data_IF_192786436975
#
_entry.id   IF_192786436975
#
_cell.length_a   1.000
_cell.length_b   1.000
_cell.length_c   1.000
_cell.angle_alpha   90.00
_cell.angle_beta   90.00
_cell.angle_gamma   90.00
#
_symmetry.space_group_name_H-M   'P 1'
#
loop_
_entity.id
_entity.type
_entity.pdbx_description
1 polymer ?
#
# COMPACT_ATOMS: atom_id res chain seq x y z
N UNK A 1 14.82 -22.49 50.19
CA UNK A 1 15.31 -21.13 48.83
C UNK A 1 16.64 -21.92 47.53
N UNK A 2 17.69 -22.31 47.78
CA UNK A 2 18.29 -23.31 46.98
C UNK A 2 17.84 -23.59 46.10
N UNK A 3 16.90 -24.86 46.07
CA UNK A 3 16.66 -25.85 45.32
C UNK A 3 15.54 -25.08 44.64
N UNK A 4 14.81 -24.56 44.84
CA UNK A 4 13.87 -23.04 44.13
C UNK A 4 14.74 -22.40 43.27
N UNK A 5 15.44 -21.91 43.50
CA UNK A 5 16.02 -21.17 42.09
C UNK A 5 17.21 -21.96 41.82
N UNK A 6 17.51 -23.12 41.69
CA UNK A 6 17.92 -24.43 41.41
C UNK A 6 16.91 -24.56 40.08
N UNK A 7 16.05 -25.06 40.69
CA UNK A 7 14.56 -25.56 39.83
C UNK A 7 14.36 -24.51 38.73
N UNK A 8 14.49 -22.93 39.21
CA UNK A 8 13.66 -22.09 38.28
C UNK A 8 15.41 -21.80 36.95
N UNK A 9 15.97 -22.07 36.99
CA UNK A 9 17.56 -21.49 36.81
C UNK A 9 17.15 -23.26 35.33
N UNK A 10 16.80 -24.30 35.67
CA UNK A 10 16.07 -25.24 34.95
C UNK A 10 15.48 -24.93 34.01
N UNK A 11 14.56 -24.21 34.38
CA UNK A 11 13.27 -23.95 33.66
C UNK A 11 13.27 -22.42 32.54
N UNK A 12 14.24 -21.63 33.19
CA UNK A 12 14.91 -20.75 32.20
C UNK A 12 15.63 -21.38 31.42
N UNK A 13 16.33 -22.03 31.49
CA UNK A 13 17.50 -22.51 30.51
C UNK A 13 16.69 -23.87 29.83
N UNK A 14 15.57 -24.64 30.02
CA UNK A 14 14.64 -25.44 28.61
C UNK A 14 13.55 -24.58 28.03
N UNK A 15 13.40 -23.00 28.29
CA UNK A 15 12.81 -22.17 28.14
C UNK A 15 13.62 -21.41 26.67
N UNK A 16 14.96 -21.26 27.22
CA UNK A 16 15.68 -20.65 25.87
C UNK A 16 16.43 -21.77 24.96
N UNK A 17 16.49 -22.83 25.45
CA UNK A 17 16.68 -23.96 24.49
C UNK A 17 15.39 -24.20 23.17
N UNK A 18 14.67 -24.06 23.76
CA UNK A 18 13.45 -24.27 22.94
C UNK A 18 12.72 -23.19 22.58
N UNK A 19 12.89 -22.05 22.53
CA UNK A 19 13.09 -21.03 21.62
C UNK A 19 14.11 -20.76 20.62
N UNK A 20 15.71 -21.10 21.05
CA UNK A 20 16.74 -21.46 19.96
C UNK A 20 16.06 -22.20 18.97
N UNK A 21 15.37 -23.01 19.35
CA UNK A 21 14.97 -24.53 18.91
C UNK A 21 14.04 -23.90 17.79
N UNK A 22 13.46 -23.37 18.41
CA UNK A 22 12.10 -23.08 17.63
C UNK A 22 12.24 -21.82 16.00
N UNK A 23 13.35 -20.48 16.63
CA UNK A 23 14.00 -19.62 15.93
C UNK A 23 15.11 -20.42 14.71
N UNK A 24 15.74 -21.03 15.51
CA UNK A 24 16.37 -22.38 13.73
C UNK A 24 15.74 -22.96 12.96
N UNK A 25 14.37 -23.61 13.78
CA UNK A 25 13.83 -24.54 12.91
C UNK A 25 12.63 -23.39 12.16
N UNK A 26 12.31 -22.38 12.59
CA UNK A 26 11.07 -21.88 11.84
C UNK A 26 11.28 -21.99 10.74
N UNK A 27 10.48 -21.89 9.78
CA UNK A 27 10.53 -21.61 8.22
C UNK A 27 9.05 -21.10 7.99
N UNK A 28 9.04 -20.01 7.38
CA UNK A 28 7.73 -19.21 6.86
C UNK A 28 6.52 -20.28 6.17
N UNK A 29 5.77 -20.44 6.01
CA UNK A 29 4.80 -20.94 5.50
C UNK A 29 5.19 -20.28 4.27
N UNK A 30 4.74 -21.20 2.66
CA UNK A 30 5.03 -20.68 1.60
C UNK A 30 3.61 -20.81 0.82
N UNK A 31 3.00 -19.60 0.54
CA UNK A 31 1.89 -19.15 -0.31
C UNK A 31 2.15 -20.11 -1.53
N UNK A 32 0.87 -20.96 -1.81
CA UNK A 32 0.74 -21.44 -3.43
C UNK A 32 -0.52 -21.15 -3.89
N UNK A 33 -1.14 -20.06 -3.35
CA UNK A 33 -2.52 -19.23 -3.93
C UNK A 33 -2.43 -18.28 -5.34
N UNK A 34 -2.80 -18.26 -5.69
CA UNK A 34 -3.36 -17.17 -6.80
C UNK A 34 -2.05 -16.41 -6.94
N UNK A 35 -1.42 -15.64 -7.32
CA UNK A 35 -0.52 -14.64 -7.28
C UNK A 35 -1.17 -13.69 -8.12
N UNK A 36 -1.75 -12.84 -7.28
CA UNK A 36 -1.73 -11.65 -8.04
C UNK A 36 -0.58 -10.36 -7.82
N UNK A 37 0.55 -10.73 -7.08
CA UNK A 37 1.30 -9.89 -6.95
C UNK A 37 2.43 -10.09 -8.14
N UNK A 38 2.41 -10.74 -8.41
CA UNK A 38 3.12 -10.83 -9.66
C UNK A 38 2.79 -10.67 -10.80
N UNK A 39 1.24 -10.23 -11.11
CA UNK A 39 0.81 -9.95 -12.13
C UNK A 39 0.50 -8.45 -11.88
N UNK A 40 0.27 -7.92 -10.76
CA UNK A 40 0.09 -6.86 -10.48
C UNK A 40 1.95 -5.40 -11.00
N UNK A 41 2.96 -6.33 -10.32
CA UNK A 41 4.59 -6.06 -10.61
C UNK A 41 4.45 -5.81 -12.35
N UNK A 42 4.01 -6.73 -13.47
CA UNK A 42 4.59 -6.13 -14.52
C UNK A 42 2.97 -5.58 -15.11
N UNK A 43 1.47 -5.35 -14.76
CA UNK A 43 0.64 -5.08 -15.48
C UNK A 43 0.85 -3.44 -15.37
N UNK A 44 1.31 -3.23 -13.71
CA UNK A 44 0.92 -1.67 -13.62
C UNK A 44 1.77 -0.78 -14.24
N UNK A 45 3.48 -1.30 -14.51
CA UNK A 45 4.41 -0.27 -15.25
C UNK A 45 4.07 -0.09 -16.37
N UNK A 46 3.44 -1.70 -17.06
CA UNK A 46 3.09 -1.32 -18.84
C UNK A 46 1.90 -0.54 -18.98
N UNK A 47 0.70 -0.26 -18.30
CA UNK A 47 -0.69 0.55 -18.22
C UNK A 47 -0.10 2.13 -17.94
N UNK A 48 0.80 2.49 -17.10
CA UNK A 48 1.00 3.50 -16.53
C UNK A 48 2.29 4.04 -18.58
N UNK A 49 3.00 3.20 -18.55
CA UNK A 49 4.14 3.67 -19.70
C UNK A 49 2.85 3.87 -21.24
N UNK A 50 2.23 2.61 -21.58
CA UNK A 50 0.86 2.86 -22.49
C UNK A 50 0.16 3.68 -22.27
N UNK A 51 -0.03 4.63 -20.91
CA UNK A 51 -0.50 5.90 -20.48
C UNK A 51 0.33 7.08 -20.63
N UNK A 52 1.63 6.92 -21.40
CA UNK A 52 2.26 7.57 -21.60
C UNK A 52 3.44 8.32 -20.79
N UNK A 53 3.31 7.60 -19.58
CA UNK A 53 4.28 8.00 -18.09
C UNK A 53 5.99 7.26 -18.61
N UNK A 54 6.39 8.05 -18.22
CA UNK A 54 7.80 7.28 -18.08
C UNK A 54 8.50 7.48 -16.86
N UNK A 55 9.93 6.11 -16.77
CA UNK A 55 9.84 5.72 -15.48
C UNK A 55 11.02 6.71 -14.74
N UNK A 56 10.62 7.42 -13.93
CA UNK A 56 11.60 8.24 -13.15
C UNK A 56 13.05 8.14 -12.14
N UNK A 57 14.03 8.46 -12.48
CA UNK A 57 15.30 8.67 -11.88
C UNK A 57 14.76 8.49 -10.48
N UNK A 58 14.65 7.70 -9.69
CA UNK A 58 14.69 8.29 -8.03
C UNK A 58 16.48 8.12 -7.39
N UNK A 59 16.38 8.52 -6.32
CA UNK A 59 18.01 7.69 -5.28
C UNK A 59 18.08 6.11 -5.52
N UNK A 60 18.86 5.71 -5.20
CA UNK A 60 19.44 4.34 -5.56
C UNK A 60 19.08 3.97 -4.14
N UNK A 61 18.71 4.37 -3.08
CA UNK A 61 18.49 4.41 -1.57
C UNK A 61 17.03 3.75 -1.66
N UNK A 62 16.55 4.37 -2.09
CA UNK A 62 14.73 4.47 -2.61
C UNK A 62 14.47 2.88 -3.49
N UNK A 63 15.21 3.08 -4.40
CA UNK A 63 15.37 1.72 -5.53
C UNK A 63 14.72 0.28 -4.54
N UNK A 64 16.00 0.23 -3.61
CA UNK A 64 16.96 -0.75 -2.34
C UNK A 64 16.38 -0.63 -1.34
N UNK A 65 14.91 0.48 -0.89
CA UNK A 65 15.01 0.48 0.67
C UNK A 65 15.21 -0.41 1.59
N UNK A 66 16.20 -0.81 2.53
CA UNK A 66 15.82 -2.11 3.18
C UNK A 66 16.71 -1.82 4.58
N UNK A 67 15.53 -2.59 5.48
CA UNK A 67 16.41 -2.73 6.37
C UNK A 67 16.92 -4.23 7.12
N UNK A 68 18.22 -3.92 7.66
CA UNK A 68 18.93 -5.42 7.99
C UNK A 68 18.51 -5.66 9.22
N UNK A 69 18.39 -7.11 9.03
CA UNK A 69 17.78 -7.96 9.79
C UNK A 69 18.67 -9.03 10.97
N UNK A 70 18.97 -8.21 12.06
CA UNK A 70 20.00 -8.75 12.94
C UNK A 70 19.14 -9.99 13.55
N UNK A 71 19.96 -10.93 14.69
CA UNK A 71 19.40 -11.97 14.93
C UNK A 71 18.73 -11.84 15.91
N UNK A 72 18.12 -12.54 16.47
CA UNK A 72 17.07 -13.29 15.51
C UNK A 72 16.55 -13.41 14.23
N UNK A 73 15.99 -12.38 14.15
CA UNK A 73 14.82 -12.48 12.82
C UNK A 73 15.35 -12.51 11.71
N UNK A 74 16.76 -12.64 11.26
CA UNK A 74 17.59 -13.12 9.96
C UNK A 74 17.67 -14.64 9.62
N UNK A 75 17.36 -15.54 11.21
CA UNK A 75 17.34 -16.50 11.57
C UNK A 75 15.46 -17.23 10.94
N UNK A 76 14.88 -16.48 11.53
CA UNK A 76 13.67 -16.79 11.88
C UNK A 76 12.98 -16.74 10.16
N UNK A 77 13.53 -15.61 9.43
CA UNK A 77 12.78 -14.89 8.31
C UNK A 77 13.57 -15.99 7.03
N UNK A 78 14.87 -16.16 7.15
CA UNK A 78 15.72 -16.97 6.56
C UNK A 78 16.61 -15.98 5.09
N UNK A 79 16.83 -14.29 5.59
CA UNK A 79 17.01 -13.24 4.50
C UNK A 79 18.08 -12.10 6.04
N UNK A 80 18.49 -11.70 5.00
CA UNK A 80 19.98 -10.59 6.12
C UNK A 80 18.94 -9.43 5.93
N UNK A 81 18.00 -8.88 5.21
CA UNK A 81 17.32 -8.21 4.68
C UNK A 81 15.54 -8.00 4.83
N UNK A 82 14.76 -6.76 4.89
CA UNK A 82 13.54 -6.99 4.34
C UNK A 82 13.80 -5.55 3.84
N UNK A 83 13.23 -5.53 1.86
CA UNK A 83 13.38 -3.91 1.32
C UNK A 83 11.83 -3.99 1.22
N UNK A 84 11.23 -2.52 1.31
CA UNK A 84 10.38 -1.76 0.30
C UNK A 84 10.69 -0.76 -1.10
N UNK A 85 11.20 -1.47 -2.03
CA UNK A 85 11.55 -1.02 -3.02
C UNK A 85 10.58 -0.16 -3.94
N UNK A 86 10.97 1.13 -4.63
CA UNK A 86 10.28 2.20 -4.89
C UNK A 86 10.31 2.32 -6.22
N UNK A 87 9.68 2.11 -7.08
CA UNK A 87 9.47 2.52 -8.68
C UNK A 87 8.75 3.35 -8.28
N UNK A 88 8.74 4.57 -9.73
CA UNK A 88 8.29 5.87 -9.62
C UNK A 88 8.20 6.31 -11.04
N UNK A 89 6.98 7.00 -11.51
CA UNK A 89 7.07 7.19 -12.96
C UNK A 89 6.07 8.62 -12.82
N UNK A 90 6.06 9.35 -14.21
CA UNK A 90 5.31 10.62 -14.54
C UNK A 90 5.12 10.98 -16.05
N UNK A 91 4.33 11.98 -16.05
CA UNK A 91 4.12 12.47 -17.27
C UNK A 91 3.79 13.55 -17.74
N UNK A 92 3.16 14.69 -18.30
CA UNK A 92 2.57 15.70 -18.48
C UNK A 92 1.56 16.14 -17.66
N UNK A 93 0.30 14.85 -17.60
CA UNK A 93 -0.51 14.90 -16.71
C UNK A 93 -0.58 14.01 -14.86
N UNK A 94 0.74 13.40 -15.42
CA UNK A 94 0.74 12.71 -13.96
C UNK A 94 2.10 13.42 -13.19
N UNK A 95 1.78 14.23 -12.23
CA UNK A 95 3.13 14.34 -11.19
C UNK A 95 3.87 13.28 -10.97
N UNK A 96 3.02 11.95 -10.28
CA UNK A 96 3.70 11.17 -10.06
C UNK A 96 2.65 9.64 -10.10
N UNK A 97 3.42 8.71 -10.23
CA UNK A 97 3.00 7.44 -9.81
C UNK A 97 4.11 7.09 -8.81
N UNK A 98 3.24 6.03 -7.89
CA UNK A 98 4.56 5.40 -7.20
C UNK A 98 3.95 4.14 -7.13
N UNK A 99 5.11 3.34 -7.51
CA UNK A 99 4.85 1.72 -6.56
C UNK A 99 5.93 1.35 -5.82
N UNK A 100 5.09 1.13 -4.35
CA UNK A 100 5.75 0.37 -3.42
C UNK A 100 5.68 -1.03 -3.55
N UNK A 101 6.58 -2.19 -2.80
CA UNK A 101 6.79 -3.49 -2.85
C UNK A 101 7.15 -4.09 -1.56
N UNK A 102 6.51 -4.62 -0.75
CA UNK A 102 7.08 -5.31 0.05
C UNK A 102 6.76 -6.56 0.46
N UNK A 103 7.87 -7.79 0.51
CA UNK A 103 7.73 -9.05 0.64
C UNK A 103 8.55 -9.77 2.14
N UNK A 104 8.19 -9.85 2.80
CA UNK A 104 9.13 -10.40 3.91
C UNK A 104 8.99 -12.15 3.99
N UNK A 105 9.27 -12.88 4.24
CA UNK A 105 10.70 -13.21 3.09
C UNK A 105 10.95 -13.39 1.84
N UNK A 106 11.88 -12.47 1.52
CA UNK A 106 11.59 -12.60 -0.30
C UNK A 106 11.51 -14.19 -0.73
N UNK A 107 10.29 -14.03 -1.68
CA UNK A 107 10.33 -15.07 -2.76
C UNK A 107 9.09 -16.19 -1.64
N UNK A 108 9.13 -15.61 -0.43
CA UNK A 108 8.14 -16.70 0.55
C UNK A 108 6.72 -16.66 0.45
N UNK A 109 6.39 -15.31 0.21
CA UNK A 109 4.77 -14.68 -0.13
C UNK A 109 3.66 -14.97 1.67
N UNK A 110 5.09 -14.93 2.69
CA UNK A 110 4.67 -15.19 3.92
C UNK A 110 3.70 -13.70 4.42
N UNK A 111 4.31 -12.57 3.81
CA UNK A 111 3.82 -10.98 3.84
C UNK A 111 4.26 -10.65 2.62
N UNK A 112 3.29 -10.09 1.64
CA UNK A 112 3.24 -9.19 0.86
C UNK A 112 2.21 -8.15 0.66
N UNK A 113 2.90 -6.92 0.55
CA UNK A 113 1.89 -5.43 0.02
C UNK A 113 2.19 -4.97 -1.33
N UNK A 114 1.51 -4.52 -1.86
CA UNK A 114 1.80 -3.68 -3.16
C UNK A 114 0.91 -2.87 -2.72
N UNK A 115 1.47 -1.16 -3.39
CA UNK A 115 0.97 0.37 -3.08
C UNK A 115 1.15 0.77 -4.25
N UNK A 116 -0.13 1.06 -4.78
CA UNK A 116 0.03 2.16 -5.81
C UNK A 116 -0.49 3.74 -5.71
N UNK A 117 -0.13 4.55 -5.76
CA UNK A 117 -0.48 5.65 -5.33
C UNK A 117 -0.33 6.47 -6.88
N UNK A 118 -1.00 7.43 -7.73
CA UNK A 118 -1.33 8.13 -8.43
C UNK A 118 -1.80 9.62 -8.24
N UNK A 119 -0.94 10.50 -8.51
CA UNK A 119 -1.17 11.99 -8.49
C UNK A 119 -1.11 12.93 -9.43
N UNK A 120 -2.01 13.04 -10.18
CA UNK A 120 -2.70 14.00 -11.51
C UNK A 120 -1.41 15.28 -10.90
N UNK A 121 -1.45 15.94 -12.23
CA UNK A 121 -1.12 17.23 -11.79
C UNK A 121 -1.85 18.05 -11.01
N UNK A 122 -1.16 19.19 -10.70
CA UNK A 122 -2.06 20.07 -9.85
C UNK A 122 -3.14 20.75 -10.54
N UNK A 123 -2.65 21.20 -11.66
CA UNK A 123 -3.81 21.73 -12.38
C UNK A 123 -4.72 21.15 -12.87
N UNK A 124 -5.01 20.00 -13.01
CA UNK A 124 -5.99 18.68 -13.59
C UNK A 124 -7.11 18.59 -12.44
N UNK A 125 -8.53 18.90 -12.66
CA UNK A 125 -9.46 18.30 -12.01
C UNK A 125 -9.89 16.61 -12.12
N UNK A 126 -8.38 16.39 -11.18
CA UNK A 126 -8.84 15.14 -11.20
C UNK A 126 -8.44 14.01 -9.68
N UNK A 127 -8.99 12.91 -9.67
CA UNK A 127 -8.95 12.39 -8.36
C UNK A 127 -7.57 11.76 -8.27
N UNK A 128 -6.58 11.60 -6.83
CA UNK A 128 -5.81 10.80 -6.78
C UNK A 128 -5.93 9.61 -6.67
N UNK A 129 -5.63 8.19 -7.49
CA UNK A 129 -5.92 7.12 -7.07
C UNK A 129 -5.13 6.36 -6.13
N UNK A 130 -5.29 5.47 -5.54
CA UNK A 130 -5.10 4.71 -4.41
C UNK A 130 -5.35 3.38 -4.53
N UNK A 131 -4.28 2.16 -4.67
CA UNK A 131 -4.48 1.28 -4.25
C UNK A 131 -3.68 0.59 -3.53
N UNK A 132 -4.13 -0.31 -2.51
CA UNK A 132 -3.37 -1.23 -1.34
C UNK A 132 -4.20 -2.37 -1.30
N UNK A 133 -2.97 -3.58 -1.55
CA UNK A 133 -3.31 -4.84 -1.74
C UNK A 133 -2.08 -5.57 -1.09
N UNK A 134 -3.10 -5.81 0.39
CA UNK A 134 -1.65 -6.42 1.96
C UNK A 134 -2.06 -7.61 1.50
N UNK A 135 -1.53 -8.76 1.72
CA UNK A 135 -1.37 -10.39 2.44
C UNK A 135 -0.82 -10.56 3.35
N UNK A 136 -0.98 -10.06 4.69
CA UNK A 136 -0.45 -10.48 5.85
C UNK A 136 0.16 -12.04 5.98
N UNK A 137 1.05 -12.04 7.25
CA UNK A 137 1.10 -13.64 7.46
C UNK A 137 -0.23 -14.51 7.37
N UNK A 138 0.16 -16.29 7.60
CA UNK A 138 -0.84 -16.73 7.79
C UNK A 138 -1.55 -16.45 8.79
N UNK A 139 -3.25 -17.10 8.11
CA UNK A 139 -3.94 -17.27 9.48
C UNK A 139 -4.63 -15.09 9.54
N UNK A 140 -4.18 -14.76 9.17
CA UNK A 140 -4.60 -13.48 8.80
C UNK A 140 -5.11 -13.27 7.64
N UNK A 141 -6.63 -12.48 7.40
CA UNK A 141 -7.42 -12.21 5.87
C UNK A 141 -5.78 -10.95 5.33
N UNK A 142 -6.17 -11.12 4.07
CA UNK A 142 -5.52 -10.46 2.93
C UNK A 142 -6.38 -8.94 3.47
N UNK A 143 -6.23 -7.80 3.32
CA UNK A 143 -6.82 -6.28 3.03
C UNK A 143 -6.51 -5.93 1.28
N UNK A 144 -7.36 -5.22 0.97
CA UNK A 144 -7.18 -4.96 -0.47
C UNK A 144 -8.05 -3.36 -0.56
N UNK A 145 -7.32 -1.89 -0.49
CA UNK A 145 -8.24 -0.78 -0.94
C UNK A 145 -7.51 -0.53 -2.31
N UNK A 146 -8.99 0.12 -2.83
CA UNK A 146 -9.16 0.56 -3.93
C UNK A 146 -9.59 2.36 -3.80
N UNK A 147 -9.16 3.63 -3.42
CA UNK A 147 -9.81 4.27 -3.48
C UNK A 147 -9.25 5.56 -4.67
N UNK A 148 -10.21 6.48 -4.62
CA UNK A 148 -10.43 7.96 -5.55
C UNK A 148 -10.06 8.70 -4.35
N UNK A 149 -9.27 9.80 -4.14
CA UNK A 149 -9.37 10.90 -3.33
C UNK A 149 -9.21 12.13 -3.61
N UNK A 150 -10.21 12.55 -3.30
CA UNK A 150 -10.34 13.97 -3.49
C UNK A 150 -9.50 15.11 -2.55
N UNK A 151 -8.83 15.51 -2.86
CA UNK A 151 -7.64 16.34 -2.19
C UNK A 151 -8.57 17.51 -1.73
N UNK A 152 -9.07 18.04 -3.10
CA UNK A 152 -9.86 19.39 -3.16
C UNK A 152 -11.32 19.02 -3.08
N UNK A 153 -11.87 19.07 -1.67
CA UNK A 153 -13.61 18.95 -1.13
C UNK A 153 -14.46 19.64 -2.29
N UNK A 154 -14.26 19.81 -3.02
CA UNK A 154 -15.37 21.04 -3.56
C UNK A 154 -15.77 20.54 -5.11
N UNK A 155 -15.10 19.45 -5.40
CA UNK A 155 -14.54 18.87 -6.88
C UNK A 155 -15.40 18.06 -7.84
N UNK A 156 -14.57 16.36 -7.01
CA UNK A 156 -14.25 15.44 -8.21
C UNK A 156 -15.88 14.95 -7.94
N UNK A 157 -16.93 15.09 -8.43
CA UNK A 157 -17.90 14.15 -8.72
C UNK A 157 -17.36 12.68 -9.65
N UNK A 158 -16.90 11.53 -8.97
CA UNK A 158 -16.48 10.45 -10.29
C UNK A 158 -17.27 10.13 -11.02
N UNK A 159 -18.82 10.37 -11.55
CA UNK A 159 -19.93 10.00 -12.45
C UNK A 159 -19.40 11.63 -13.06
N UNK A 160 -18.77 12.24 -13.23
CA UNK A 160 -19.09 13.52 -14.02
C UNK A 160 -17.63 13.49 -15.11
N UNK A 161 -16.22 12.73 -13.68
CA UNK A 161 -15.07 12.71 -14.24
C UNK A 161 -14.56 11.58 -15.16
N UNK A 162 -15.56 10.46 -14.71
CA UNK A 162 -15.86 9.25 -15.57
C UNK A 162 -16.50 9.36 -16.95
N UNK A 163 -17.14 10.33 -16.72
CA UNK A 163 -18.94 10.46 -18.25
C UNK A 163 -19.25 8.98 -18.31
N UNK A 164 -19.90 8.83 -19.34
CA UNK A 164 -19.69 8.02 -20.07
C UNK A 164 -19.19 6.59 -19.64
N UNK A 165 -18.50 6.22 -19.29
CA UNK A 165 -17.22 5.24 -19.07
C UNK A 165 -17.53 5.12 -17.62
N UNK A 166 -18.28 6.06 -16.62
CA UNK A 166 -18.81 5.40 -15.37
C UNK A 166 -19.44 4.16 -14.92
N UNK A 167 -20.31 3.87 -15.49
CA UNK A 167 -20.99 2.15 -15.52
C UNK A 167 -19.68 1.25 -15.67
N UNK A 168 -18.75 1.04 -16.00
CA UNK A 168 -17.93 0.57 -16.07
C UNK A 168 -16.83 0.45 -14.66
N UNK A 169 -16.86 1.55 -13.93
CA UNK A 169 -16.32 2.13 -12.74
C UNK A 169 -17.25 1.20 -11.42
N UNK A 170 -18.78 1.09 -11.87
CA UNK A 170 -19.58 1.14 -10.88
C UNK A 170 -19.50 -0.90 -10.81
N UNK A 171 -19.84 -0.95 -12.39
CA UNK A 171 -19.54 -2.49 -11.86
C UNK A 171 -18.55 -3.02 -11.47
N UNK A 172 -17.38 -2.75 -11.49
CA UNK A 172 -15.93 -3.11 -11.09
C UNK A 172 -16.34 -2.96 -9.55
N UNK A 173 -16.54 -1.81 -8.93
CA UNK A 173 -16.71 -2.03 -7.55
C UNK A 173 -18.19 -2.81 -7.03
N UNK A 174 -19.10 -2.77 -7.87
CA UNK A 174 -20.32 -3.85 -7.38
C UNK A 174 -20.12 -4.90 -7.23
N UNK A 175 -18.84 -5.89 -8.30
CA UNK A 175 -18.00 -6.80 -8.46
C UNK A 175 -17.46 -7.64 -7.01
N UNK A 176 -17.11 -6.51 -6.51
CA UNK A 176 -16.26 -6.73 -5.13
C UNK A 176 -16.80 -6.66 -3.98
N UNK A 177 -17.97 -6.17 -4.11
CA UNK A 177 -18.93 -5.41 -2.94
C UNK A 177 -19.15 -6.53 -2.01
N UNK A 178 -19.55 -8.00 -2.66
CA UNK A 178 -19.69 -8.92 -1.50
C UNK A 178 -18.26 -9.36 -0.70
N UNK A 179 -16.84 -8.61 -0.76
CA UNK A 179 -16.00 -9.07 -0.24
C UNK A 179 -15.73 -7.77 0.79
N UNK A 180 -16.56 -6.60 0.71
CA UNK A 180 -16.53 -5.28 1.50
C UNK A 180 -16.60 -5.75 3.14
N UNK A 181 -15.20 -4.74 3.66
CA UNK A 181 -14.94 -5.06 5.20
C UNK A 181 -16.46 -4.41 6.24
N UNK A 182 -17.03 -5.39 6.87
CA UNK A 182 -17.81 -4.92 7.54
C UNK A 182 -17.61 -3.67 8.73
N UNK A 183 -18.74 -3.44 9.61
CA UNK A 183 -18.10 -1.87 10.25
C UNK A 183 -17.39 -3.01 11.63
N UNK A 184 -18.16 -3.79 12.02
CA UNK A 184 -17.46 -5.04 13.01
C UNK A 184 -16.33 -5.35 12.49
N UNK A 185 -16.20 -5.72 11.38
CA UNK A 185 -14.37 -5.94 10.71
C UNK A 185 -13.33 -4.53 11.26
N UNK A 186 -14.16 -3.19 11.16
CA UNK A 186 -13.57 -2.67 11.43
C UNK A 186 -13.00 -1.42 10.64
N UNK A 187 -14.39 -1.55 9.50
CA UNK A 187 -14.22 -0.74 8.75
C UNK A 187 -14.06 0.83 8.56
N UNK A 188 -13.32 1.73 8.20
CA UNK A 188 -12.96 2.76 8.60
C UNK A 188 -12.53 3.65 9.87
N UNK A 189 -11.99 2.25 10.63
CA UNK A 189 -11.75 2.78 12.17
C UNK A 189 -10.34 3.14 12.18
N UNK A 190 -9.31 2.40 11.31
CA UNK A 190 -7.64 2.65 11.19
C UNK A 190 -7.85 3.60 9.81
N UNK A 191 -8.56 4.29 8.99
CA UNK A 191 -8.49 5.51 8.36
C UNK A 191 -9.18 6.34 7.86
N UNK A 192 -9.70 6.76 9.28
CA UNK A 192 -10.75 7.18 9.87
C UNK A 192 -10.10 8.84 9.30
N UNK A 193 -8.93 9.43 9.57
CA UNK A 193 -8.20 10.34 9.45
C UNK A 193 -8.44 10.98 7.76
N UNK A 194 -8.62 9.66 6.75
CA UNK A 194 -8.73 9.67 5.55
C UNK A 194 -9.61 10.33 4.94
N UNK A 195 -11.12 10.19 5.70
CA UNK A 195 -12.86 10.39 5.65
C UNK A 195 -12.49 11.83 4.82
N UNK A 196 -12.21 13.20 5.34
CA UNK A 196 -12.32 14.23 4.72
C UNK A 196 -12.05 13.86 2.86
N UNK A 197 -11.27 13.41 2.75
CA UNK A 197 -10.81 13.26 1.83
C UNK A 197 -11.01 12.33 0.37
N UNK A 198 -11.92 11.26 0.94
CA UNK A 198 -12.79 9.98 0.53
C UNK A 198 -13.50 10.58 -0.41
N UNK A 199 -13.92 9.94 -1.60
CA UNK A 199 -15.32 9.84 -2.19
C UNK A 199 -15.99 8.82 -2.02
N UNK A 200 -17.33 8.71 -2.45
CA UNK A 200 -18.11 7.84 -2.47
C UNK A 200 -17.85 6.19 -2.91
N UNK A 201 -17.09 5.98 -3.81
CA UNK A 201 -16.45 5.20 -3.98
C UNK A 201 -15.35 4.41 -3.34
N UNK A 202 -15.59 3.72 -2.87
CA UNK A 202 -14.01 3.17 -1.88
C UNK A 202 -14.47 1.84 -1.71
N UNK A 203 -13.15 1.02 -1.37
CA UNK A 203 -13.13 -0.26 -1.61
C UNK A 203 -12.22 -0.66 -0.06
N UNK A 204 -12.98 -1.12 0.70
CA UNK A 204 -11.77 -2.23 2.05
C UNK A 204 -12.25 -3.47 1.99
N UNK A 205 -11.53 -4.27 1.09
CA UNK A 205 -12.18 -5.31 1.23
C UNK A 205 -11.15 -6.09 1.77
N UNK A 206 -11.64 -7.53 2.37
CA UNK A 206 -11.46 -8.36 3.45
C UNK A 206 -11.20 -9.69 2.55
N UNK A 207 -9.77 -10.42 2.81
CA UNK A 207 -10.07 -11.83 2.12
C UNK A 207 -10.72 -12.90 2.67
N UNK A 208 -11.93 -13.74 2.36
CA UNK A 208 -12.23 -14.54 2.98
C UNK A 208 -11.29 -15.95 3.54
N UNK A 209 -12.19 -16.32 4.87
CA UNK A 209 -11.29 -17.48 4.63
C UNK A 209 -11.52 -19.09 4.19
N UNK A 210 -12.72 -19.13 3.56
CA UNK A 210 -13.31 -20.51 2.84
C UNK A 210 -11.98 -20.01 1.53
N UNK A 211 -11.36 -21.34 1.61
CA UNK A 211 -10.75 -21.34 -0.06
C UNK A 211 -10.52 -21.38 -1.46
N UNK A 212 -12.03 -21.33 -1.75
CA UNK A 212 -12.94 -21.29 -2.82
C UNK A 212 -13.36 -19.95 -2.64
N UNK A 213 -13.87 -19.28 -1.69
CA UNK A 213 -14.11 -18.13 -1.83
C UNK A 213 -13.16 -17.00 -1.91
N UNK A 214 -11.95 -16.98 -1.37
CA UNK A 214 -10.51 -16.72 -1.34
C UNK A 214 -9.93 -16.64 -2.78
N UNK A 215 -9.90 -17.76 -3.21
CA UNK A 215 -9.38 -17.89 -5.13
C UNK A 215 -10.66 -16.91 -5.97
N UNK A 216 -11.80 -16.54 -6.15
CA UNK A 216 -12.60 -16.14 -6.33
C UNK A 216 -12.49 -14.85 -5.81
N UNK A 217 -12.23 -14.27 -4.59
CA UNK A 217 -12.01 -12.83 -4.32
C UNK A 217 -10.15 -12.35 -4.78
N UNK A 218 -9.09 -12.83 -5.05
CA UNK A 218 -8.35 -12.74 -5.27
C UNK A 218 -8.66 -12.30 -7.28
N UNK A 219 -9.17 -13.22 -7.92
CA UNK A 219 -9.51 -13.18 -9.27
C UNK A 219 -10.77 -11.85 -9.44
N UNK A 220 -11.72 -11.92 -8.60
CA UNK A 220 -12.40 -10.49 -8.96
C UNK A 220 -11.91 -9.06 -8.60
N UNK A 221 -10.93 -9.30 -7.86
CA UNK A 221 -10.22 -7.87 -7.33
C UNK A 221 -9.02 -7.59 -8.60
N UNK A 222 -8.59 -9.04 -9.23
CA UNK A 222 -7.87 -8.27 -10.04
C UNK A 222 -8.64 -7.98 -11.18
N UNK A 223 -9.12 -8.48 -11.67
CA UNK A 223 -10.31 -8.38 -12.53
C UNK A 223 -10.88 -6.62 -12.57
N UNK A 224 -11.26 -6.13 -11.17
CA UNK A 224 -12.02 -5.14 -11.13
C UNK A 224 -10.97 -4.15 -10.76
N UNK A 225 -9.53 -4.44 -10.58
CA UNK A 225 -8.51 -3.48 -10.66
C UNK A 225 -7.73 -2.86 -12.24
N UNK A 226 -7.82 -4.36 -12.84
CA UNK A 226 -7.80 -4.12 -14.16
C UNK A 226 -8.70 -3.15 -15.50
N UNK A 227 -9.44 -3.17 -14.74
CA UNK A 227 -10.88 -2.41 -15.55
C UNK A 227 -10.71 -0.98 -15.05
N UNK A 228 -10.31 -0.78 -13.86
CA UNK A 228 -9.69 0.41 -13.12
C UNK A 228 -9.10 1.78 -13.41
N UNK A 229 -7.80 0.96 -13.62
CA UNK A 229 -6.93 1.63 -14.15
C UNK A 229 -6.25 1.98 -15.51
N UNK A 230 -6.71 1.34 -16.37
CA UNK A 230 -6.28 1.70 -17.40
C UNK A 230 -7.59 3.08 -17.79
N UNK A 231 -8.90 2.90 -17.35
CA UNK A 231 -9.57 3.56 -17.62
C UNK A 231 -9.24 5.00 -16.43
N UNK A 232 -9.21 4.74 -15.37
CA UNK A 232 -8.72 6.03 -14.79
C UNK A 232 -7.15 6.79 -15.67
N UNK A 233 -6.73 6.04 -15.93
CA UNK A 233 -5.37 6.83 -16.55
C UNK A 233 -5.86 7.18 -17.57
N UNK A 234 -6.76 7.26 -18.33
CA UNK A 234 -7.23 7.56 -20.19
C UNK A 234 -7.97 8.82 -19.90
N UNK A 235 -8.91 8.89 -18.47
CA UNK A 235 -9.95 9.73 -17.91
C UNK A 235 -8.41 11.36 -18.12
N UNK A 236 -7.14 11.07 -16.53
CA UNK A 236 -6.71 11.75 -16.79
C UNK A 236 -5.83 12.42 -17.76
N UNK A 237 -5.32 11.51 -18.43
CA UNK A 237 -4.84 11.98 -19.76
C UNK A 237 -5.76 13.06 -20.41
N UNK A 238 -6.82 12.74 -20.86
CA UNK A 238 -7.98 13.46 -21.34
C UNK A 238 -8.59 15.03 -20.98
N UNK A 239 -7.87 15.06 -19.21
CA UNK A 239 -8.33 16.00 -18.70
C UNK A 239 -7.41 18.20 -19.27
N UNK A 240 -7.96 18.37 -19.45
CA UNK A 240 -7.39 19.80 -19.91
C UNK A 240 -7.08 20.79 -18.23
N UNK A 241 -6.31 21.33 -18.29
CA UNK A 241 -5.23 22.65 -17.60
C UNK A 241 -6.25 23.31 -17.36
N UNK A 242 -6.90 23.41 -16.06
CA UNK A 242 -7.30 24.49 -15.53
C UNK A 242 -6.86 25.78 -14.84
N UNK A 243 -6.86 26.70 -15.68
CA UNK A 243 -6.25 28.04 -14.74
C UNK A 243 -6.80 28.50 -13.24
N UNK A 244 -5.91 28.46 -12.62
CA UNK A 244 -5.75 28.75 -11.15
C UNK A 244 -6.25 27.90 -10.20
N UNK A 245 -6.34 26.32 -10.75
CA UNK A 245 -6.68 25.07 -10.40
C UNK A 245 -5.33 24.86 -9.14
N UNK A 246 -4.53 25.21 -9.76
CA UNK A 246 -3.50 24.36 -8.62
C UNK A 246 -2.84 25.50 -7.78
N UNK A 247 -3.37 26.90 -7.12
CA UNK A 247 -3.25 27.44 -6.66
C UNK A 247 -4.01 27.30 -5.09
N UNK A 248 -3.16 26.96 -4.07
CA UNK A 248 -3.61 26.09 -2.96
C UNK A 248 -4.36 24.33 -2.88
N UNK A 249 -4.04 23.93 -4.46
CA UNK A 249 -3.88 22.82 -4.18
C UNK A 249 -2.68 21.80 -3.76
N UNK A 250 -1.72 22.37 -3.80
CA UNK A 250 -0.31 21.78 -3.39
C UNK A 250 -0.54 21.78 -1.92
N UNK A 251 -0.72 23.16 -1.38
CA UNK A 251 -1.03 23.28 0.05
C UNK A 251 -2.91 21.94 1.13
N UNK A 252 -3.39 21.82 0.11
CA UNK A 252 -3.96 20.62 0.30
C UNK A 252 -3.15 19.31 0.24
N UNK A 253 -2.76 19.11 -0.26
CA UNK A 253 -1.61 17.90 -0.92
C UNK A 253 -0.63 17.69 0.25
N UNK A 254 -0.26 18.36 0.84
CA UNK A 254 0.72 18.40 1.94
C UNK A 254 0.22 18.49 3.04
N UNK A 255 -1.28 18.86 3.15
CA UNK A 255 -2.08 18.47 4.64
C UNK A 255 -2.46 16.61 4.18
N UNK A 256 -3.01 16.28 2.85
CA UNK A 256 -3.16 15.33 3.00
C UNK A 256 -2.12 13.93 3.26
N UNK A 257 -0.69 14.27 2.72
CA UNK A 257 0.58 13.66 2.95
C UNK A 257 0.90 13.60 4.32
N UNK A 258 0.65 14.90 5.41
CA UNK A 258 0.89 15.08 6.67
C UNK A 258 -0.15 13.74 7.07
N UNK A 259 -1.31 14.07 7.14
CA UNK A 259 -2.58 13.09 7.89
C UNK A 259 -1.92 11.75 7.70
N UNK A 260 -1.45 11.20 6.43
CA UNK A 260 -1.40 10.05 5.92
C UNK A 260 -0.24 9.93 7.05
N UNK A 261 0.73 10.49 6.88
CA UNK A 261 2.12 10.05 7.84
C UNK A 261 2.33 10.32 9.38
N UNK A 262 1.28 11.00 9.60
CA UNK A 262 1.01 11.38 11.28
C UNK A 262 0.16 9.82 11.39
N UNK A 263 -0.89 9.18 10.96
CA UNK A 263 -2.05 8.24 11.21
C UNK A 263 -1.96 7.09 11.23
N UNK A 264 -1.40 7.05 9.78
CA UNK A 264 -1.47 5.73 9.19
C UNK A 264 0.01 4.61 9.93
N UNK A 265 -1.15 3.40 10.34
CA UNK A 265 -0.42 2.39 10.97
C UNK A 265 1.05 1.83 9.90
N UNK A 266 0.99 1.63 8.97
CA UNK A 266 2.17 0.91 8.28
C UNK A 266 2.87 2.31 7.54
N UNK A 267 2.85 3.60 8.17
CA UNK A 267 3.43 4.97 7.95
C UNK A 267 4.22 4.80 9.32
N UNK A 268 3.37 4.85 10.34
CA UNK A 268 3.85 4.70 11.59
C UNK A 268 4.88 3.58 11.94
N UNK A 269 4.79 2.46 11.35
CA UNK A 269 5.35 1.45 11.56
C UNK A 269 6.93 1.47 11.18
N UNK A 270 7.24 2.34 9.15
CA UNK A 270 7.93 2.53 8.67
C UNK A 270 8.83 3.28 8.98
N UNK A 271 8.38 4.65 10.06
CA UNK A 271 8.73 5.69 11.06
C UNK A 271 9.85 4.60 11.73
N UNK A 272 9.32 3.90 12.68
CA UNK A 272 10.51 3.38 13.62
C UNK A 272 11.46 2.60 13.57
N UNK A 273 10.87 1.70 12.35
CA UNK A 273 11.90 0.60 11.95
C UNK A 273 13.18 2.01 11.28
N UNK A 274 12.68 2.43 10.55
CA UNK A 274 13.88 3.05 9.37
C UNK A 274 14.43 4.78 9.82
N UNK A 275 13.20 5.45 10.73
CA UNK A 275 13.38 6.63 11.51
C UNK A 275 13.94 7.73 10.42
N UNK A 276 14.79 8.29 10.32
CA UNK A 276 15.08 9.54 9.27
C UNK A 276 15.21 9.06 7.97
N UNK A 277 15.94 7.80 7.80
CA UNK A 277 15.56 7.67 6.40
C UNK A 277 13.88 7.44 5.59
N UNK A 278 13.12 6.60 6.83
CA UNK A 278 11.84 6.77 5.76
C UNK A 278 11.30 8.19 5.88
N UNK A 279 11.72 9.53 6.64
CA UNK A 279 11.38 10.72 5.84
C UNK A 279 11.60 10.57 4.68
N UNK A 280 13.05 10.74 4.28
CA UNK A 280 13.34 10.97 3.15
C UNK A 280 12.11 10.03 1.97
N UNK A 281 12.74 8.83 2.42
CA UNK A 281 11.98 8.24 1.65
C UNK A 281 10.43 8.08 1.22
N UNK A 282 9.62 8.71 2.00
CA UNK A 282 8.59 8.78 2.30
C UNK A 282 8.70 10.36 1.20
N UNK A 283 8.94 11.46 1.66
CA UNK A 283 8.91 12.73 0.82
C UNK A 283 9.31 12.81 -0.47
N UNK A 284 10.55 12.43 -1.01
CA UNK A 284 11.34 12.70 -1.66
C UNK A 284 11.57 10.90 -2.61
N UNK A 285 11.21 10.25 -1.78
CA UNK A 285 10.75 8.99 -2.92
C UNK A 285 9.25 8.49 -3.40
N UNK A 286 8.47 9.17 -2.24
CA UNK A 286 6.99 8.08 -2.24
C UNK A 286 6.09 9.52 -2.86
N UNK A 287 6.31 10.61 -2.11
CA UNK A 287 4.96 11.50 -2.53
C UNK A 287 5.67 12.25 -3.40
N UNK A 288 7.16 12.29 -3.77
CA UNK A 288 7.60 14.04 -3.83
C UNK A 288 6.94 15.31 -3.82
N UNK A 289 7.25 15.37 -2.67
CA UNK A 289 6.27 16.60 -2.23
C UNK A 289 7.64 17.51 -1.20
N UNK A 290 7.71 18.59 -2.05
CA UNK A 290 8.87 19.63 -1.06
C UNK A 290 7.94 19.96 0.39
N UNK A 291 8.14 19.33 1.95
CA UNK A 291 7.25 20.37 2.68
C UNK A 291 8.27 19.70 4.01
N UNK A 292 7.82 20.30 4.93
CA UNK A 292 8.50 19.97 6.20
C UNK A 292 7.32 18.94 6.92
N UNK A 293 7.89 17.98 7.54
CA UNK A 293 7.07 17.00 8.35
C UNK A 293 7.21 17.16 9.92
N UNK A 294 6.04 16.76 10.38
CA UNK A 294 5.94 17.25 11.99
C UNK A 294 7.11 16.18 12.82
N UNK A 295 7.87 16.85 13.40
CA UNK A 295 8.60 16.05 14.57
C UNK A 295 7.68 15.14 15.04
N UNK A 296 8.35 13.91 15.54
CA UNK A 296 8.27 13.19 16.51
C UNK A 296 7.96 13.77 18.06
N UNK A 297 6.95 13.68 18.57
CA UNK A 297 6.58 14.09 20.03
C UNK A 297 7.26 12.97 20.69
#
# INVERSE_FOLDING_TARGET
MKKFFKFAGIVILLLIIAAVIFIMTFKPPTYSDYDVFTGLRSFVPEVLQDAGATERNISKEFETFALDLSFPFNKMFGCSSVGIPLRAFSSDKIATATISQFEAPPSSGYFRDFVLNIRPDYNLQAPAFHMDFMKPSPGTPGLCSIDFFNVDKDVIVLETFFGGDFEVIKEAFESVSKFQRTVEEGRGKITKYLDPYKTAYRMELIEPKDEAERKEYYLTVDKAFKAILPLYLKKVNACEPVAGYAEGHEEKMKKFVTAIYVNDFAVKLGRKMFKDSFKRYWLDGFWFVDMELPEEK
#
